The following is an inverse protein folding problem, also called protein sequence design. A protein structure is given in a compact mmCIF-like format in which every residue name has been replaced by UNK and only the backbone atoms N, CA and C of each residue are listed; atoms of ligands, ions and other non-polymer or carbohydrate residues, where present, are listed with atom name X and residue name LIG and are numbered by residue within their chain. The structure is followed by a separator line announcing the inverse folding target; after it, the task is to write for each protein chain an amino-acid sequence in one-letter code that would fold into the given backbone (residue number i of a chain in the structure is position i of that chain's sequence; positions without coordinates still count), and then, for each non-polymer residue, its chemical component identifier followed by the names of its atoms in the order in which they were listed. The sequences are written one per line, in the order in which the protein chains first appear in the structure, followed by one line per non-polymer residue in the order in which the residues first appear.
data_IF_232205576798
#
_entry.id   IF_232205576798
#
_cell.length_a   1.000
_cell.length_b   1.000
_cell.length_c   1.000
_cell.angle_alpha   90.00
_cell.angle_beta   90.00
_cell.angle_gamma   90.00
#
_symmetry.space_group_name_H-M   'P 1'
#
loop_
_entity.id
_entity.type
_entity.pdbx_description
1 polymer ?
#
# COMPACT_ATOMS: atom_id res chain seq x y z
N UNK A 1 14.21 -9.35 28.17
CA UNK A 1 14.92 -8.31 27.96
C UNK A 1 15.42 -7.12 29.57
N UNK A 2 16.51 -7.11 29.38
CA UNK A 2 16.55 -5.88 30.76
C UNK A 2 16.21 -4.41 29.99
N UNK A 3 16.01 -4.01 30.48
CA UNK A 3 15.79 -2.05 29.68
C UNK A 3 17.32 -1.58 29.88
N UNK A 4 17.54 -0.73 28.36
CA UNK A 4 18.95 -0.35 28.39
C UNK A 4 18.80 1.01 29.03
N UNK A 5 19.43 1.39 29.99
CA UNK A 5 19.07 2.73 30.74
C UNK A 5 20.60 3.87 29.79
N UNK A 6 21.51 3.40 29.45
CA UNK A 6 22.81 3.82 29.25
C UNK A 6 23.54 3.09 28.13
N UNK A 7 24.25 3.45 27.06
CA UNK A 7 24.69 2.98 26.28
C UNK A 7 26.48 3.00 27.25
N UNK A 8 26.78 1.82 26.69
CA UNK A 8 28.55 1.55 27.17
C UNK A 8 29.13 2.32 26.38
N UNK A 9 30.58 2.21 26.97
CA UNK A 9 31.58 3.32 25.69
C UNK A 9 31.75 1.80 24.25
N UNK A 10 31.90 1.06 24.42
CA UNK A 10 32.10 0.27 23.51
C UNK A 10 30.53 0.51 22.36
N UNK A 11 29.65 0.70 23.12
CA UNK A 11 28.83 1.05 21.67
C UNK A 11 28.20 2.47 20.90
N UNK A 12 29.16 3.64 22.22
CA UNK A 12 29.49 4.77 21.52
C UNK A 12 30.50 4.85 20.82
N UNK A 13 31.74 3.91 20.75
CA UNK A 13 32.78 4.21 20.15
C UNK A 13 32.55 3.85 18.65
N UNK A 14 31.35 2.80 18.50
CA UNK A 14 30.84 2.62 16.88
C UNK A 14 30.27 3.93 16.30
N UNK A 15 29.65 4.61 17.03
CA UNK A 15 28.84 5.64 16.53
C UNK A 15 29.21 6.62 15.14
N UNK A 16 30.81 6.52 14.91
CA UNK A 16 31.52 7.08 13.83
C UNK A 16 31.62 5.88 12.39
N UNK A 17 31.20 4.17 12.79
CA UNK A 17 31.06 3.62 11.75
C UNK A 17 29.58 3.59 11.33
N UNK A 18 28.87 3.74 12.15
CA UNK A 18 27.44 3.45 11.62
C UNK A 18 26.72 5.52 11.26
N UNK A 19 27.39 6.38 11.45
CA UNK A 19 27.11 7.79 10.67
C UNK A 19 27.41 7.75 9.26
N UNK A 20 29.29 6.88 9.38
CA UNK A 20 29.70 6.82 8.11
C UNK A 20 28.57 6.00 6.76
N UNK A 21 28.60 4.83 7.95
CA UNK A 21 27.53 3.94 6.95
C UNK A 21 26.11 4.36 6.09
N UNK A 22 25.59 5.15 7.27
CA UNK A 22 24.09 5.82 6.98
C UNK A 22 24.00 6.87 6.05
N UNK A 23 25.24 7.90 6.18
CA UNK A 23 25.63 8.68 5.38
C UNK A 23 25.79 8.45 3.65
N UNK A 24 26.81 7.09 3.65
CA UNK A 24 26.83 6.64 2.40
C UNK A 24 25.23 5.90 1.33
N UNK A 25 24.96 5.03 2.37
CA UNK A 25 23.39 4.49 2.04
C UNK A 25 23.01 6.00 1.54
N UNK A 26 22.53 6.83 2.17
CA UNK A 26 21.39 8.04 2.28
C UNK A 26 22.15 9.08 0.87
N UNK A 27 23.37 9.04 0.48
CA UNK A 27 23.63 9.73 -0.92
C UNK A 27 23.58 8.70 -1.80
N UNK A 28 23.67 7.93 -1.75
CA UNK A 28 23.69 6.50 -2.90
C UNK A 28 22.63 7.03 -3.84
N UNK A 29 22.75 7.39 -5.73
CA UNK A 29 22.15 6.99 -6.37
C UNK A 29 22.07 5.66 -6.91
N UNK A 30 22.30 4.50 -6.38
CA UNK A 30 22.49 3.46 -7.22
C UNK A 30 21.28 3.54 -7.49
N UNK A 31 20.47 2.12 -8.32
CA UNK A 31 19.14 1.52 -8.44
C UNK A 31 19.30 1.33 -7.24
N UNK A 32 17.49 0.91 -6.29
CA UNK A 32 17.15 0.88 -5.58
C UNK A 32 16.84 -0.97 -5.52
N UNK A 33 17.27 -1.62 -4.56
CA UNK A 33 16.55 -2.92 -4.22
C UNK A 33 15.33 -2.62 -3.68
N UNK A 34 14.33 -3.03 -4.48
CA UNK A 34 13.18 -2.73 -3.91
C UNK A 34 12.42 -3.94 -3.42
N UNK A 35 12.96 -5.54 -3.58
CA UNK A 35 12.51 -6.30 -2.81
C UNK A 35 13.04 -6.05 -1.21
N UNK A 36 14.62 -6.34 -1.49
CA UNK A 36 15.03 -6.11 0.36
C UNK A 36 14.09 -4.87 0.96
N UNK A 37 13.95 -3.55 -0.07
CA UNK A 37 13.18 -2.72 0.64
C UNK A 37 11.72 -2.72 1.32
N UNK A 38 11.26 -3.72 0.73
CA UNK A 38 9.93 -3.87 0.74
C UNK A 38 9.85 -5.28 1.76
N UNK A 39 10.84 -6.01 1.81
CA UNK A 39 11.01 -7.03 2.43
C UNK A 39 11.18 -6.44 4.32
N UNK A 40 12.23 -5.53 4.47
CA UNK A 40 11.89 -4.53 5.84
C UNK A 40 11.28 -3.98 5.69
N UNK A 41 10.47 -2.91 4.96
CA UNK A 41 9.29 -2.62 5.19
C UNK A 41 8.31 -3.07 5.82
N UNK A 42 8.13 -4.27 5.35
CA UNK A 42 6.83 -5.37 6.24
C UNK A 42 7.42 -5.80 7.79
N UNK A 43 8.46 -6.32 7.36
CA UNK A 43 9.39 -6.57 8.45
C UNK A 43 8.73 -5.13 9.75
N UNK A 44 8.58 -4.15 9.47
CA UNK A 44 8.32 -3.20 10.56
C UNK A 44 6.98 -3.24 11.30
N UNK A 45 6.05 -3.43 10.06
CA UNK A 45 4.76 -3.53 10.29
C UNK A 45 4.69 -4.70 11.37
N UNK A 46 5.34 -5.73 10.70
CA UNK A 46 4.92 -7.27 11.55
C UNK A 46 5.73 -6.90 13.23
N UNK A 47 6.97 -6.34 13.63
CA UNK A 47 7.37 -6.28 15.17
C UNK A 47 6.54 -5.04 15.68
N UNK A 48 5.59 -4.39 14.92
CA UNK A 48 4.27 -3.74 15.56
C UNK A 48 3.15 -4.06 15.80
N UNK A 49 2.88 -5.42 14.99
CA UNK A 49 1.52 -6.28 15.54
C UNK A 49 0.84 -5.00 14.48
N UNK A 50 1.09 -4.69 13.58
CA UNK A 50 0.27 -3.71 12.42
C UNK A 50 -0.37 -4.74 10.88
N UNK A 51 -1.17 -4.31 10.64
CA UNK A 51 -1.93 -4.69 9.11
C UNK A 51 -1.06 -4.58 8.38
N UNK A 52 -0.26 -5.39 7.77
CA UNK A 52 0.49 -4.96 6.59
C UNK A 52 -0.17 -4.38 5.01
N UNK A 53 0.32 -3.45 4.67
CA UNK A 53 -0.16 -2.92 3.29
C UNK A 53 -0.39 -3.95 2.46
N UNK A 54 -1.36 -3.84 1.62
CA UNK A 54 -1.96 -4.84 0.51
C UNK A 54 -1.14 -4.31 -0.86
N UNK A 55 -0.65 -3.06 -0.83
CA UNK A 55 -0.17 -3.03 -1.90
C UNK A 55 0.67 -1.81 -2.09
N UNK A 56 1.62 -2.28 -2.67
CA UNK A 56 3.46 -1.98 -2.32
C UNK A 56 3.53 -0.54 -3.64
N UNK A 57 3.39 0.55 -3.91
CA UNK A 57 3.70 1.27 -4.96
C UNK A 57 5.69 1.73 -4.84
N UNK A 58 6.04 0.93 -6.18
CA UNK A 58 7.62 1.20 -6.45
C UNK A 58 7.54 2.42 -7.80
N UNK A 59 8.58 3.58 -7.17
CA UNK A 59 8.30 4.27 -8.35
C UNK A 59 10.04 4.81 -8.54
N UNK A 60 10.44 5.35 -9.66
CA UNK A 60 11.92 5.16 -9.81
C UNK A 60 12.18 6.83 -9.46
N UNK A 61 11.32 7.29 -8.83
CA UNK A 61 11.93 8.64 -8.49
C UNK A 61 11.08 9.75 -7.58
N UNK A 62 11.51 10.20 -6.50
CA UNK A 62 10.87 11.21 -5.36
C UNK A 62 9.66 11.65 -6.25
N UNK A 63 9.63 12.50 -7.37
CA UNK A 63 9.17 13.20 -7.54
C UNK A 63 7.44 12.14 -8.46
N UNK A 64 8.01 10.99 -8.99
CA UNK A 64 7.00 10.01 -9.37
C UNK A 64 6.32 9.33 -8.04
N UNK A 65 7.02 9.38 -7.04
CA UNK A 65 6.55 8.93 -5.95
C UNK A 65 5.23 9.82 -5.25
N UNK A 66 5.26 11.24 -5.56
CA UNK A 66 4.40 12.45 -4.96
C UNK A 66 3.51 12.56 -5.92
N UNK A 67 3.38 12.47 -7.29
CA UNK A 67 2.29 12.66 -8.08
C UNK A 67 1.80 10.86 -8.30
N UNK A 68 2.44 9.83 -8.05
CA UNK A 68 1.93 9.05 -8.50
C UNK A 68 1.20 8.09 -7.76
N UNK A 69 1.97 8.66 -5.97
CA UNK A 69 0.88 8.01 -4.50
C UNK A 69 -0.10 8.53 -4.53
N UNK A 70 -0.50 10.18 -4.77
CA UNK A 70 -1.80 11.12 -5.36
C UNK A 70 -3.08 10.22 -6.15
N UNK A 71 -2.34 9.91 -7.60
CA UNK A 71 -2.88 9.18 -8.66
C UNK A 71 -3.46 7.93 -8.00
N UNK A 72 -2.62 7.20 -7.93
CA UNK A 72 -2.78 5.78 -7.75
C UNK A 72 -4.37 6.08 -6.55
N UNK A 73 -3.83 6.51 -5.27
CA UNK A 73 -5.13 6.38 -4.12
C UNK A 73 -6.54 7.05 -4.76
N UNK A 74 -6.16 8.29 -6.08
CA UNK A 74 -7.49 8.34 -6.74
C UNK A 74 -8.08 7.19 -7.72
N UNK A 75 -7.41 6.40 -8.22
CA UNK A 75 -7.85 5.39 -8.94
C UNK A 75 -8.34 4.24 -7.98
N UNK A 76 -7.62 3.66 -6.62
CA UNK A 76 -8.17 2.93 -5.74
C UNK A 76 -9.96 3.24 -5.53
N UNK A 77 -9.67 4.64 -5.23
CA UNK A 77 -11.53 5.13 -4.84
C UNK A 77 -12.30 5.30 -6.08
N UNK A 78 -11.95 5.34 -7.60
CA UNK A 78 -12.54 5.18 -8.40
C UNK A 78 -13.05 3.74 -7.95
N UNK A 79 -12.24 2.96 -8.15
CA UNK A 79 -12.81 1.29 -8.38
C UNK A 79 -13.53 0.71 -7.12
N UNK A 80 -13.22 1.62 -5.88
CA UNK A 80 -14.32 1.48 -4.91
C UNK A 80 -15.47 1.58 -5.12
N UNK A 81 -15.87 2.99 -5.81
CA UNK A 81 -16.93 3.39 -5.80
C UNK A 81 -18.03 3.08 -7.28
N UNK A 82 -17.08 2.52 -8.01
CA UNK A 82 -17.99 1.78 -9.51
C UNK A 82 -18.69 0.36 -8.53
N UNK A 83 -19.52 0.79 -8.21
CA UNK A 83 -20.94 -0.08 -8.38
C UNK A 83 -20.91 -1.16 -9.18
N UNK A 84 -21.01 -2.38 -8.91
CA UNK A 84 -21.12 -3.52 -9.88
C UNK A 84 -22.37 -3.18 -10.95
N UNK A 85 -21.93 -2.28 -11.82
CA UNK A 85 -23.17 -2.03 -12.91
C UNK A 85 -23.88 -2.77 -13.61
N UNK A 86 -23.15 -4.16 -14.08
CA UNK A 86 -23.77 -5.33 -14.57
C UNK A 86 -25.00 -6.22 -13.90
N UNK A 87 -24.42 -6.05 -12.70
CA UNK A 87 -25.16 -7.58 -12.11
C UNK A 87 -26.99 -6.93 -11.25
N UNK A 88 -26.43 -5.44 -11.01
CA UNK A 88 -27.61 -4.62 -9.97
C UNK A 88 -28.72 -4.07 -11.56
N UNK A 89 -28.04 -3.62 -12.52
CA UNK A 89 -28.63 -3.25 -13.47
C UNK A 89 -29.22 -3.94 -14.50
N UNK A 90 -28.73 -5.05 -14.75
CA UNK A 90 -29.38 -6.40 -15.26
C UNK A 90 -30.75 -6.69 -14.64
N UNK A 91 -30.64 -6.88 -13.03
CA UNK A 91 -31.21 -7.40 -12.09
C UNK A 91 -32.56 -6.76 -12.22
N UNK A 92 -32.50 -5.08 -12.18
CA UNK A 92 -33.93 -4.41 -11.95
C UNK A 92 -33.97 -3.92 -13.74
N UNK A 93 -33.37 -4.20 -14.85
CA UNK A 93 -33.86 -3.78 -15.89
C UNK A 93 -34.97 -6.04 -16.13
N UNK A 94 -34.26 -6.94 -15.79
CA UNK A 94 -34.76 -8.21 -16.15
C UNK A 94 -36.41 -8.29 -15.05
N UNK A 95 -35.97 -7.31 -14.20
CA UNK A 95 -36.95 -7.55 -12.92
C UNK A 95 -38.66 -6.77 -13.53
N UNK A 96 -37.95 -5.32 -14.00
CA UNK A 96 -39.36 -4.65 -15.00
C UNK A 96 -39.37 -5.42 -15.92
N UNK A 97 -38.81 -5.99 -16.50
CA UNK A 97 -39.38 -6.50 -17.72
C UNK A 97 -40.08 -7.97 -18.12
N UNK A 98 -39.95 -8.98 -16.70
CA UNK A 98 -40.36 -9.62 -16.21
C UNK A 98 -41.76 -9.67 -15.87
N UNK A 99 -41.72 -8.92 -15.36
CA UNK A 99 -43.42 -7.85 -14.07
C UNK A 99 -44.38 -7.85 -15.03
N UNK A 100 -43.60 -6.66 -16.02
CA UNK A 100 -44.55 -5.82 -17.40
C UNK A 100 -45.13 -7.24 -18.39
N UNK A 101 -44.15 -8.18 -18.29
CA UNK A 101 -44.69 -9.36 -19.28
C UNK A 101 -45.13 -10.40 -18.64
N UNK A 102 -45.42 -10.72 -17.75
CA UNK A 102 -46.08 -11.92 -16.75
C UNK A 102 -47.24 -10.65 -16.35
N UNK A 103 -47.04 -9.66 -15.83
CA UNK A 103 -48.81 -8.85 -15.49
C UNK A 103 -49.56 -9.25 -16.56
N UNK A 104 -49.09 -8.69 -18.00
CA UNK A 104 -49.93 -8.64 -19.36
C UNK A 104 -50.32 -10.22 -19.80
N UNK A 105 -49.52 -11.08 -19.07
CA UNK A 105 -50.07 -12.50 -19.18
C UNK A 105 -51.49 -13.54 -18.41
N UNK A 106 -51.19 -13.07 -17.14
CA UNK A 106 -52.08 -13.09 -16.19
C UNK A 106 -53.33 -12.67 -15.73
N UNK A 107 -53.49 -11.19 -16.48
CA UNK A 107 -54.67 -10.40 -16.19
C UNK A 107 -55.05 -10.33 -17.70
#
# INVERSE_FOLDING_TARGET
MSKIEKLTDAQRARFGEWVERYIQIGLSTEPADFDRANAAALRAYENVNLKKPMIVLRVGSPYACAVGGALAFWMLQQLKSAKPTSVAQVGDQVGDQVRAQVGDQVG
#
